data_IF_727025457065
#
_entry.id   IF_727025457065
#
_cell.length_a   1.000
_cell.length_b   1.000
_cell.length_c   1.000
_cell.angle_alpha   90.00
_cell.angle_beta   90.00
_cell.angle_gamma   90.00
#
_symmetry.space_group_name_H-M   'P 1'
#
loop_
_entity.id
_entity.type
_entity.pdbx_description
1 polymer ?
#
# COMPACT_ATOMS: atom_id res chain seq x y z
N UNK A 1 -40.39 46.76 9.79
CA UNK A 1 -39.61 46.22 8.64
C UNK A 1 -38.79 45.30 8.88
N UNK A 2 -38.70 43.94 8.99
CA UNK A 2 -37.94 43.03 9.93
C UNK A 2 -36.49 42.88 9.94
N UNK A 3 -35.76 42.71 9.92
CA UNK A 3 -34.05 42.50 9.61
C UNK A 3 -33.74 41.18 9.14
N UNK A 4 -34.35 40.83 8.52
CA UNK A 4 -33.91 39.25 7.60
C UNK A 4 -32.53 38.89 8.22
N UNK A 5 -32.13 38.46 9.13
CA UNK A 5 -30.95 37.86 9.45
C UNK A 5 -30.64 36.77 8.69
N UNK A 6 -29.85 37.37 7.23
CA UNK A 6 -29.17 35.79 6.83
C UNK A 6 -29.00 34.78 7.85
N UNK A 7 -29.02 33.65 7.62
CA UNK A 7 -28.51 32.55 8.31
C UNK A 7 -26.42 33.13 8.63
N UNK A 8 -26.14 32.55 9.33
CA UNK A 8 -24.55 32.63 9.70
C UNK A 8 -24.03 31.95 8.11
N UNK A 9 -23.18 31.96 7.30
CA UNK A 9 -22.68 31.42 5.84
C UNK A 9 -21.96 29.78 5.91
N UNK A 10 -21.87 29.69 7.48
CA UNK A 10 -21.43 28.07 7.90
C UNK A 10 -23.41 27.20 8.04
N UNK A 11 -23.79 28.04 8.37
CA UNK A 11 -25.93 27.66 8.13
C UNK A 11 -26.23 27.23 6.55
N UNK A 12 -26.15 28.13 5.73
CA UNK A 12 -26.64 28.15 4.91
C UNK A 12 -25.59 26.83 3.70
N UNK A 13 -24.29 26.74 4.28
CA UNK A 13 -23.34 25.98 3.65
C UNK A 13 -23.81 24.40 3.94
N UNK A 14 -24.11 24.20 5.38
CA UNK A 14 -24.35 23.13 6.36
C UNK A 14 -25.95 22.36 5.74
N UNK A 15 -26.79 23.96 5.03
CA UNK A 15 -28.30 23.38 4.71
C UNK A 15 -27.93 23.18 2.88
N UNK A 16 -27.18 23.19 2.37
CA UNK A 16 -27.34 23.31 1.04
C UNK A 16 -26.11 21.81 0.84
N UNK A 17 -24.93 22.11 1.17
CA UNK A 17 -23.80 20.67 1.00
C UNK A 17 -24.04 19.58 1.97
N UNK A 18 -25.21 20.05 3.31
CA UNK A 18 -24.92 18.74 4.13
C UNK A 18 -23.77 18.91 5.14
N UNK A 19 -23.90 18.56 6.70
CA UNK A 19 -22.60 18.59 7.31
C UNK A 19 -21.55 17.93 7.29
N UNK A 20 -21.59 16.84 6.42
CA UNK A 20 -20.37 16.38 6.21
C UNK A 20 -19.21 17.00 5.19
N UNK A 21 -19.60 18.07 4.43
CA UNK A 21 -19.05 19.05 3.29
C UNK A 21 -18.58 20.14 4.01
N UNK A 22 -19.62 20.52 4.77
CA UNK A 22 -18.72 21.35 6.18
C UNK A 22 -18.02 20.85 7.12
N UNK A 23 -17.69 20.09 7.43
CA UNK A 23 -16.65 19.32 8.47
C UNK A 23 -15.42 19.53 7.61
N UNK A 24 -15.53 18.48 6.25
CA UNK A 24 -14.51 18.55 5.50
C UNK A 24 -13.81 19.79 5.02
N UNK A 25 -14.57 21.03 5.14
CA UNK A 25 -14.37 22.44 4.50
C UNK A 25 -13.07 23.07 5.89
N UNK A 26 -14.02 22.64 6.80
CA UNK A 26 -13.56 23.13 8.70
C UNK A 26 -12.15 22.76 8.38
N UNK A 27 -11.66 20.85 8.17
CA UNK A 27 -10.60 20.34 8.45
C UNK A 27 -9.84 20.87 7.50
N UNK A 28 -9.93 21.70 6.26
CA UNK A 28 -9.18 21.67 5.31
C UNK A 28 -8.51 23.02 5.82
N UNK A 29 -9.28 23.94 5.89
CA UNK A 29 -8.91 25.16 6.52
C UNK A 29 -8.06 25.37 7.92
N UNK A 30 -8.22 24.20 9.00
CA UNK A 30 -7.40 23.82 10.05
C UNK A 30 -6.30 22.96 9.79
N UNK A 31 -5.75 23.18 8.85
CA UNK A 31 -4.72 22.05 8.05
C UNK A 31 -4.99 20.05 8.28
N UNK A 32 -6.28 19.88 8.78
CA UNK A 32 -6.68 18.81 9.14
C UNK A 32 -6.84 17.98 8.01
N UNK A 33 -5.99 18.19 7.12
CA UNK A 33 -6.15 16.88 5.52
C UNK A 33 -5.55 15.95 5.54
N UNK A 34 -6.41 14.83 5.06
CA UNK A 34 -5.95 13.54 4.40
C UNK A 34 -5.23 13.38 3.18
N UNK A 35 -3.76 13.97 3.33
CA UNK A 35 -2.67 14.02 2.23
C UNK A 35 -2.90 12.89 1.75
N UNK A 36 -2.87 11.49 2.57
CA UNK A 36 -2.50 10.00 1.85
C UNK A 36 -4.12 9.49 0.64
N UNK A 37 -5.46 10.56 1.34
CA UNK A 37 -6.36 9.67 0.67
C UNK A 37 -6.33 10.75 -1.25
N UNK A 38 -5.95 11.99 -0.91
CA UNK A 38 -6.04 12.53 -2.26
C UNK A 38 -4.70 12.45 -3.27
N UNK A 39 -3.36 11.33 -2.64
CA UNK A 39 -2.47 11.06 -3.78
C UNK A 39 -3.43 10.32 -5.15
N UNK A 40 -2.27 10.48 -5.95
CA UNK A 40 -3.03 9.79 -7.22
C UNK A 40 -2.70 8.32 -7.01
N UNK A 41 -3.41 7.17 -7.49
CA UNK A 41 -2.83 5.81 -7.03
C UNK A 41 -1.35 5.47 -7.55
N UNK A 42 -1.11 6.16 -8.80
CA UNK A 42 0.57 6.35 -9.13
C UNK A 42 1.80 6.13 -8.03
N UNK A 43 1.11 7.88 -7.06
CA UNK A 43 1.59 8.30 -6.20
C UNK A 43 2.09 7.37 -5.11
N UNK A 44 1.05 6.88 -4.71
CA UNK A 44 0.33 5.80 -3.45
C UNK A 44 0.91 4.46 -4.10
N UNK A 45 0.87 3.75 -5.27
CA UNK A 45 2.21 2.95 -5.64
C UNK A 45 3.24 3.04 -4.74
N UNK A 46 3.87 4.07 -5.36
CA UNK A 46 5.58 4.48 -5.16
C UNK A 46 5.72 4.67 -3.48
N UNK A 47 5.02 5.01 -2.49
CA UNK A 47 5.19 5.03 -1.17
C UNK A 47 4.89 4.17 -0.81
N UNK A 48 3.70 2.66 -1.00
CA UNK A 48 3.56 1.95 -0.52
C UNK A 48 4.86 0.54 -0.97
N UNK A 49 5.38 0.63 -1.65
CA UNK A 49 6.31 0.14 -2.03
C UNK A 49 7.79 0.26 -1.44
N UNK A 50 7.82 0.66 -0.49
CA UNK A 50 9.24 1.17 0.61
C UNK A 50 8.31 0.46 2.03
N UNK A 51 7.06 0.10 2.32
CA UNK A 51 6.44 -0.31 3.28
C UNK A 51 7.15 -1.72 3.64
N UNK A 52 7.04 -2.22 4.84
CA UNK A 52 7.04 -3.44 4.79
C UNK A 52 5.99 -4.88 4.85
N UNK A 53 6.27 -5.85 4.53
CA UNK A 53 5.16 -6.92 4.55
C UNK A 53 4.22 -6.75 5.35
N UNK A 54 4.27 -6.23 6.71
CA UNK A 54 3.38 -6.18 7.60
C UNK A 54 2.34 -5.06 7.71
N UNK A 55 3.03 -3.81 7.08
CA UNK A 55 2.55 -2.49 7.26
C UNK A 55 1.85 -2.25 5.85
N UNK A 56 2.24 -3.07 5.06
CA UNK A 56 1.41 -3.41 3.88
C UNK A 56 0.06 -4.08 4.60
N UNK A 57 0.24 -4.98 4.98
CA UNK A 57 -0.62 -5.81 5.67
C UNK A 57 -1.82 -4.87 6.00
N UNK A 58 -0.96 -4.06 7.25
CA UNK A 58 -2.01 -3.33 8.17
C UNK A 58 -3.28 -2.38 7.29
N UNK A 59 -2.14 -1.41 5.70
CA UNK A 59 -2.52 -0.64 5.61
C UNK A 59 -3.93 -1.30 4.87
N UNK A 60 -3.97 -2.53 3.68
CA UNK A 60 -4.55 -2.71 3.43
C UNK A 60 -6.28 -2.89 4.09
N UNK A 61 -5.95 -2.82 5.36
CA UNK A 61 -7.29 -2.90 6.03
C UNK A 61 -7.59 -1.86 6.91
N UNK A 62 -7.57 -0.39 6.54
CA UNK A 62 -8.00 0.85 6.03
C UNK A 62 -8.92 1.24 5.61
N UNK A 63 -8.52 0.71 4.72
CA UNK A 63 -9.71 1.20 3.48
C UNK A 63 -9.55 0.40 2.27
N UNK A 64 -11.11 0.22 1.28
CA UNK A 64 -11.10 -0.49 0.03
C UNK A 64 -10.44 0.31 -0.60
N UNK A 65 -10.21 1.61 -1.24
CA UNK A 65 -8.80 1.80 -1.85
C UNK A 65 -7.13 1.57 -1.68
N UNK A 66 -7.14 1.46 -0.49
CA UNK A 66 -5.70 0.60 -0.06
C UNK A 66 -5.85 -0.72 -0.24
N UNK A 67 -7.27 -1.62 0.23
CA UNK A 67 -7.04 -3.05 -0.21
C UNK A 67 -6.89 -3.24 -1.50
N UNK A 68 -7.52 -2.41 -2.14
CA UNK A 68 -7.03 -2.91 -4.09
C UNK A 68 -5.61 -2.47 -4.08
N UNK A 69 -5.14 -1.44 -3.75
CA UNK A 69 -3.62 -1.04 -4.24
C UNK A 69 -2.89 -2.31 -3.38
N UNK A 70 -2.64 -2.67 -2.27
CA UNK A 70 -1.87 -3.28 -1.98
C UNK A 70 -1.83 -4.60 -2.22
N UNK A 71 -2.94 -5.29 -3.40
CA UNK A 71 -3.17 -6.21 -3.90
C UNK A 71 -2.78 -5.89 -5.34
N UNK A 72 -2.77 -4.33 -5.79
CA UNK A 72 -2.35 -4.95 -7.28
C UNK A 72 -1.27 -5.52 -7.74
N UNK A 73 -1.27 -6.04 -8.97
CA UNK A 73 -0.18 -6.26 -9.28
C UNK A 73 1.17 -5.88 -9.61
N UNK A 74 0.87 -4.27 -10.45
CA UNK A 74 1.94 -3.09 -10.28
C UNK A 74 1.99 -3.27 -8.93
N UNK A 75 1.88 -3.43 -7.60
CA UNK A 75 2.59 -2.73 -6.84
C UNK A 75 3.49 -3.97 -6.18
N UNK A 76 3.12 -5.22 -6.83
CA UNK A 76 4.21 -6.38 -5.99
C UNK A 76 5.07 -6.11 -7.35
N UNK A 77 5.34 -6.26 -8.56
CA UNK A 77 6.16 -5.71 -9.37
C UNK A 77 6.91 -4.67 -9.14
N UNK A 78 6.78 -3.66 -8.88
CA UNK A 78 7.91 -2.57 -8.42
C UNK A 78 8.30 -2.57 -7.05
N UNK A 79 8.07 -3.94 -5.76
CA UNK A 79 8.46 -4.56 -4.87
C UNK A 79 9.40 -5.46 -4.84
N UNK A 80 9.13 -6.25 -6.09
CA UNK A 80 10.20 -7.03 -6.46
C UNK A 80 11.14 -6.81 -7.79
N UNK A 81 10.89 -5.48 -8.58
CA UNK A 81 12.12 -4.66 -8.89
C UNK A 81 12.97 -4.00 -7.87
N UNK A 82 12.52 -3.80 -7.04
CA UNK A 82 13.40 -2.83 -5.88
C UNK A 82 14.40 -3.77 -5.08
N UNK A 83 13.94 -5.37 -4.77
CA UNK A 83 14.34 -6.26 -3.92
C UNK A 83 15.11 -6.86 -5.06
N UNK A 84 15.43 -7.06 -6.61
CA UNK A 84 15.75 -7.91 -7.66
C UNK A 84 17.30 -6.49 -8.36
N UNK A 85 18.50 -7.27 -8.40
CA UNK A 85 19.16 -6.27 -9.09
C UNK A 85 18.88 -6.49 -10.61
N UNK A 86 18.11 -7.77 -11.25
CA UNK A 86 17.31 -8.24 -12.56
C UNK A 86 16.23 -8.88 -12.39
N UNK A 87 15.49 -8.52 -13.39
CA UNK A 87 14.25 -9.30 -13.70
C UNK A 87 14.86 -9.82 -15.29
N UNK A 88 14.96 -11.27 -14.88
CA UNK A 88 14.54 -12.49 -15.81
C UNK A 88 13.69 -12.28 -16.79
N UNK A 89 13.79 -13.21 -18.15
CA UNK A 89 12.32 -13.14 -19.07
C UNK A 89 11.42 -13.90 -18.42
N UNK A 90 11.82 -15.20 -17.72
CA UNK A 90 11.25 -16.19 -17.20
C UNK A 90 10.59 -16.11 -15.71
N UNK A 91 11.40 -14.97 -15.07
CA UNK A 91 10.58 -14.60 -13.81
C UNK A 91 9.13 -13.59 -14.55
N UNK A 92 9.32 -12.75 -15.70
CA UNK A 92 8.35 -12.23 -16.09
C UNK A 92 6.89 -12.81 -17.00
N UNK A 93 7.67 -13.72 -17.76
CA UNK A 93 6.71 -14.99 -17.87
C UNK A 93 5.99 -15.66 -16.80
N UNK A 94 6.92 -15.93 -15.84
CA UNK A 94 6.11 -16.93 -14.75
C UNK A 94 5.42 -15.34 -14.30
N UNK A 95 5.56 -14.53 -13.70
CA UNK A 95 4.62 -13.34 -13.31
C UNK A 95 3.17 -13.19 -14.56
N UNK A 96 3.52 -13.58 -15.84
CA UNK A 96 2.19 -13.30 -16.70
C UNK A 96 1.06 -14.16 -16.02
N UNK A 97 1.80 -15.63 -15.71
CA UNK A 97 0.80 -16.67 -15.96
C UNK A 97 0.23 -16.75 -13.92
N UNK A 98 0.53 -15.84 -13.53
CA UNK A 98 0.55 -16.14 -11.87
C UNK A 98 0.33 -14.96 -10.82
N UNK A 99 1.14 -13.94 -11.14
CA UNK A 99 1.05 -12.61 -10.93
C UNK A 99 1.94 -12.40 -10.03
N UNK A 100 2.62 -10.95 -10.10
CA UNK A 100 3.93 -10.55 -9.35
C UNK A 100 3.63 -11.14 -8.03
N UNK A 101 2.73 -10.75 -7.32
CA UNK A 101 2.12 -11.16 -5.79
C UNK A 101 2.77 -12.33 -5.72
N UNK A 102 2.54 -13.77 -6.47
CA UNK A 102 2.58 -15.10 -6.33
C UNK A 102 3.94 -15.37 -6.55
N UNK A 103 4.68 -14.95 -7.48
CA UNK A 103 6.54 -15.32 -8.29
C UNK A 103 7.09 -14.37 -6.61
N UNK A 104 6.77 -13.07 -6.07
CA UNK A 104 7.46 -12.74 -4.95
C UNK A 104 7.56 -13.67 -3.94
N UNK A 105 6.05 -14.28 -3.79
CA UNK A 105 6.42 -15.30 -2.20
C UNK A 105 7.02 -16.40 -2.47
N UNK A 106 7.01 -17.20 -3.80
CA UNK A 106 7.89 -18.31 -4.64
C UNK A 106 9.36 -18.13 -4.25
N UNK A 107 9.44 -17.09 -4.22
CA UNK A 107 10.84 -16.48 -4.91
C UNK A 107 11.44 -16.28 -3.33
N UNK A 108 10.84 -15.88 -2.68
CA UNK A 108 11.16 -15.84 -0.65
C UNK A 108 11.40 -17.65 -0.27
N UNK A 109 10.47 -17.63 -0.03
CA UNK A 109 10.51 -19.27 0.35
C UNK A 109 11.21 -20.07 -0.58
N UNK A 110 11.93 -20.22 -1.73
CA UNK A 110 12.98 -20.86 -2.15
C UNK A 110 14.25 -20.03 -1.70
N UNK A 111 14.50 -19.14 -1.56
CA UNK A 111 15.55 -18.29 -0.84
C UNK A 111 15.60 -18.98 0.33
N UNK A 112 14.40 -18.69 1.58
CA UNK A 112 14.73 -19.54 2.72
C UNK A 112 14.88 -21.22 2.96
N UNK A 113 14.42 -21.99 1.80
CA UNK A 113 14.57 -23.54 1.95
C UNK A 113 15.68 -23.83 1.44
N UNK A 114 16.96 -22.93 0.27
CA UNK A 114 17.76 -22.53 0.22
C UNK A 114 18.96 -22.39 1.31
N UNK A 115 18.87 -21.16 1.95
CA UNK A 115 19.32 -21.21 3.44
C UNK A 115 19.05 -22.50 4.04
N UNK A 116 17.85 -22.53 4.71
CA UNK A 116 17.81 -24.20 5.43
C UNK A 116 18.68 -24.93 4.90
N UNK A 117 18.50 -25.52 3.70
CA UNK A 117 19.20 -26.69 3.72
C UNK A 117 21.18 -26.38 3.56
N UNK A 118 21.33 -25.24 3.15
CA UNK A 118 23.02 -24.49 3.41
C UNK A 118 23.41 -24.84 5.10
N UNK A 119 22.42 -24.22 5.79
CA UNK A 119 22.63 -24.13 7.54
C UNK A 119 22.47 -25.77 7.71
N UNK A 120 21.58 -26.67 7.45
CA UNK A 120 21.58 -28.04 7.80
C UNK A 120 23.14 -28.88 7.32
N UNK A 121 23.93 -28.38 6.03
CA UNK A 121 24.86 -29.29 5.27
C UNK A 121 26.36 -28.74 6.08
N UNK A 122 26.24 -27.47 6.68
CA UNK A 122 27.39 -27.02 7.64
C UNK A 122 27.54 -27.30 9.06
N UNK A 123 26.11 -27.53 9.49
CA UNK A 123 26.01 -28.24 11.28
C UNK A 123 25.81 -29.45 10.74
N UNK A 124 26.56 -30.66 9.73
CA UNK A 124 26.72 -31.56 9.58
C UNK A 124 28.15 -31.79 9.39
N UNK A 125 28.47 -31.00 9.07
CA UNK A 125 30.24 -30.97 8.87
C UNK A 125 30.74 -30.35 10.35
N UNK A 126 30.51 -29.97 11.49
CA UNK A 126 30.89 -29.17 12.54
C UNK A 126 30.82 -30.63 14.01
N UNK A 127 29.81 -32.02 13.77
CA UNK A 127 29.41 -32.76 14.35
C UNK A 127 30.57 -33.38 14.13
N UNK A 128 31.31 -34.14 12.87
CA UNK A 128 32.48 -35.22 12.89
C UNK A 128 33.60 -34.46 13.20
N UNK A 129 34.21 -33.50 13.70
CA UNK A 129 35.23 -33.33 14.47
C UNK A 129 35.13 -33.05 15.65
#
# INVERSE_FOLDING_TARGET
>A
MGLVTEPPSVVQVALVFGARVLDYVFNLCEGKFDFLERLSDNLLLKIICYLDLEDIARLSQTSSRFAKLCKSDLLWEQIVQLACDTITPDMRALAMDVGWRQVFFTNKIQLQRQIRRKKQKHGKHEKHI
#
